data_IF_293577293256
#
_entry.id   IF_293577293256
#
_cell.length_a   1.000
_cell.length_b   1.000
_cell.length_c   1.000
_cell.angle_alpha   90.00
_cell.angle_beta   90.00
_cell.angle_gamma   90.00
#
_symmetry.space_group_name_H-M   'P 1'
#
loop_
_entity.id
_entity.type
_entity.pdbx_description
1 polymer ?
#
# COMPACT_ATOMS: atom_id res chain seq x y z
N UNK A 1 19.07 5.49 10.62
CA UNK A 1 19.28 4.71 9.15
C UNK A 1 18.00 4.95 8.49
N UNK A 2 16.95 4.04 9.21
CA UNK A 2 16.02 3.31 7.81
C UNK A 2 15.42 5.02 7.39
N UNK A 3 14.80 5.71 8.65
CA UNK A 3 14.13 7.44 8.81
C UNK A 3 15.11 8.20 7.93
N UNK A 4 16.28 8.14 7.36
CA UNK A 4 16.86 9.15 6.51
C UNK A 4 16.55 8.46 5.09
N UNK A 5 17.11 6.57 4.80
CA UNK A 5 16.13 6.34 3.53
C UNK A 5 14.89 6.73 3.17
N UNK A 6 13.68 6.49 4.24
CA UNK A 6 12.78 6.89 3.62
C UNK A 6 12.47 8.31 3.35
N UNK A 7 13.22 9.40 4.19
CA UNK A 7 13.28 10.72 3.52
C UNK A 7 14.33 10.83 2.44
N UNK A 8 15.05 10.02 2.32
CA UNK A 8 15.63 10.17 0.38
C UNK A 8 14.95 9.55 -0.13
N UNK A 9 14.05 8.27 -0.14
CA UNK A 9 12.92 8.06 -1.09
C UNK A 9 11.86 8.97 -1.70
N UNK A 10 11.55 9.80 -0.62
CA UNK A 10 10.08 10.18 -1.03
C UNK A 10 10.64 11.81 -1.73
N UNK A 11 11.95 12.50 -1.49
CA UNK A 11 12.60 13.70 -1.74
C UNK A 11 13.06 13.15 -3.05
N UNK A 12 13.23 12.04 -3.89
CA UNK A 12 14.17 11.28 -4.92
C UNK A 12 12.24 11.22 -5.55
N UNK A 13 10.84 10.85 -4.95
CA UNK A 13 10.02 11.03 -5.49
C UNK A 13 9.28 12.05 -6.35
N UNK A 14 9.78 12.77 -5.23
CA UNK A 14 9.34 14.39 -5.81
C UNK A 14 9.60 15.24 -6.43
N UNK A 15 11.27 15.01 -6.40
CA UNK A 15 12.11 15.75 -7.14
C UNK A 15 12.41 14.61 -8.95
N UNK A 16 11.36 14.12 -8.83
CA UNK A 16 11.61 13.09 -10.59
C UNK A 16 10.75 14.19 -10.86
N UNK A 17 11.35 14.99 -12.00
CA UNK A 17 10.70 15.65 -12.84
C UNK A 17 9.51 14.82 -14.06
N UNK A 18 8.23 14.85 -13.92
CA UNK A 18 7.51 14.95 -15.05
C UNK A 18 8.16 15.79 -16.29
N UNK A 19 8.24 15.29 -17.65
CA UNK A 19 8.71 15.86 -18.90
C UNK A 19 8.07 17.18 -19.31
N UNK A 20 7.01 17.14 -18.31
CA UNK A 20 6.06 18.85 -18.62
C UNK A 20 6.56 19.81 -17.47
N UNK A 21 6.79 21.24 -17.72
CA UNK A 21 7.47 22.46 -17.13
C UNK A 21 6.33 22.29 -16.20
N UNK A 22 6.43 21.54 -14.65
CA UNK A 22 5.86 21.94 -13.28
C UNK A 22 5.94 23.74 -13.07
N UNK A 23 4.57 24.35 -13.16
CA UNK A 23 4.36 25.93 -13.37
C UNK A 23 5.39 26.20 -12.08
N UNK A 24 5.34 27.68 -11.95
CA UNK A 24 5.96 28.20 -10.90
C UNK A 24 5.25 27.98 -9.65
N UNK A 25 4.11 28.27 -9.94
CA UNK A 25 2.65 28.00 -8.57
C UNK A 25 2.45 26.34 -8.01
N UNK A 26 3.21 25.33 -9.17
CA UNK A 26 3.03 24.20 -8.40
C UNK A 26 4.54 24.06 -7.82
N UNK A 27 5.61 24.62 -7.88
CA UNK A 27 6.63 24.70 -7.51
C UNK A 27 6.48 25.17 -6.06
N UNK A 28 6.06 25.90 -6.06
CA UNK A 28 5.81 26.93 -4.81
C UNK A 28 4.66 26.61 -3.70
N UNK A 29 3.58 25.17 -4.47
CA UNK A 29 2.29 25.15 -3.67
C UNK A 29 3.60 23.57 -3.11
N UNK A 30 4.38 22.85 -3.63
CA UNK A 30 5.20 21.80 -3.81
C UNK A 30 6.19 22.27 -2.19
N UNK A 31 6.83 23.42 -2.35
CA UNK A 31 7.23 24.19 -1.17
C UNK A 31 6.84 24.14 -0.11
N UNK A 32 5.80 25.02 -0.44
CA UNK A 32 4.65 24.95 1.05
C UNK A 32 4.07 23.69 1.20
N UNK A 33 3.44 22.67 0.17
CA UNK A 33 3.98 21.19 0.94
C UNK A 33 4.77 20.39 1.83
N UNK A 34 6.42 21.39 1.50
CA UNK A 34 7.21 20.08 2.08
C UNK A 34 7.94 20.85 3.37
N UNK A 35 6.59 21.09 3.89
CA UNK A 35 6.49 21.14 5.49
C UNK A 35 6.38 18.94 5.39
N UNK A 36 7.34 18.23 5.10
CA UNK A 36 7.60 16.64 5.48
C UNK A 36 7.31 16.99 7.14
N UNK A 37 6.31 17.46 7.44
CA UNK A 37 5.84 17.51 8.81
C UNK A 37 6.44 16.07 9.32
N UNK A 38 7.33 16.03 10.47
CA UNK A 38 7.95 14.53 11.31
C UNK A 38 6.56 14.12 11.33
N UNK A 39 5.27 14.94 11.97
CA UNK A 39 3.79 14.52 12.18
C UNK A 39 3.31 13.57 11.12
N UNK A 40 3.31 13.83 10.01
CA UNK A 40 2.78 13.03 9.15
C UNK A 40 3.34 11.70 9.43
N UNK A 41 4.67 11.21 10.17
CA UNK A 41 4.81 10.00 10.64
C UNK A 41 4.29 10.21 11.96
N UNK A 42 3.46 10.55 12.58
CA UNK A 42 2.59 10.12 13.66
C UNK A 42 1.79 8.62 13.33
N UNK A 43 2.76 7.69 13.59
CA UNK A 43 1.95 6.18 13.40
C UNK A 43 1.12 5.96 14.16
N UNK A 44 -0.11 5.99 13.71
CA UNK A 44 -1.47 5.13 14.38
C UNK A 44 -0.34 3.84 13.94
N UNK A 45 -0.25 3.44 15.44
CA UNK A 45 0.06 1.90 15.39
C UNK A 45 -0.53 0.87 15.11
N UNK A 46 -0.78 -0.02 13.92
CA UNK A 46 -1.73 -0.73 13.57
C UNK A 46 -2.23 -1.74 14.78
N UNK A 47 -3.16 -1.90 14.89
CA UNK A 47 -3.85 -2.78 15.68
C UNK A 47 -3.42 -4.25 15.72
N UNK A 48 -2.29 -4.55 17.03
CA UNK A 48 -1.70 -5.97 16.57
C UNK A 48 -2.70 -7.14 16.34
N UNK A 49 -4.18 -6.74 17.00
CA UNK A 49 -4.90 -8.01 16.50
C UNK A 49 -5.69 -8.11 15.05
N UNK A 50 -4.85 -6.74 14.14
CA UNK A 50 -5.30 -7.31 12.32
C UNK A 50 -5.09 -8.56 12.59
N UNK A 51 -3.56 -8.63 12.72
CA UNK A 51 -2.85 -9.74 12.19
C UNK A 51 -3.60 -11.12 12.49
N UNK A 52 -4.15 -11.43 13.93
CA UNK A 52 -4.68 -12.20 14.19
C UNK A 52 -6.10 -12.71 13.70
N UNK A 53 -6.92 -11.63 13.12
CA UNK A 53 -8.09 -11.83 12.10
C UNK A 53 -7.01 -12.01 10.87
N UNK A 54 -6.12 -11.58 10.36
CA UNK A 54 -5.69 -12.35 9.14
C UNK A 54 -5.14 -13.65 8.90
N UNK A 55 -5.11 -13.98 10.34
CA UNK A 55 -4.38 -15.63 10.60
C UNK A 55 -4.95 -16.64 10.25
N UNK A 56 -6.65 -16.30 11.16
CA UNK A 56 -7.73 -16.91 11.50
C UNK A 56 -8.30 -16.85 9.54
N UNK A 57 -7.92 -16.05 8.95
CA UNK A 57 -8.87 -15.87 7.58
C UNK A 57 -8.04 -16.86 6.71
N UNK A 58 -6.86 -16.82 7.04
CA UNK A 58 -6.16 -18.13 6.15
C UNK A 58 -6.54 -19.50 6.90
N UNK A 59 -6.63 -19.92 8.01
CA UNK A 59 -6.87 -20.75 9.12
C UNK A 59 -8.10 -21.83 8.60
N UNK A 60 -9.69 -20.64 8.48
CA UNK A 60 -10.59 -21.48 8.26
C UNK A 60 -11.15 -20.98 6.38
N UNK A 61 -10.33 -19.91 5.86
CA UNK A 61 -10.96 -19.46 4.67
C UNK A 61 -10.04 -20.22 3.48
N UNK A 62 -8.85 -20.63 4.02
CA UNK A 62 -8.00 -20.35 2.67
C UNK A 62 -8.44 -21.34 1.31
N UNK A 63 -9.39 -22.25 1.32
CA UNK A 63 -9.75 -23.04 0.27
C UNK A 63 -11.27 -22.83 -0.04
N UNK A 64 -11.80 -21.38 0.64
CA UNK A 64 -13.29 -20.93 0.60
C UNK A 64 -13.37 -20.02 -0.69
N UNK A 65 -14.55 -20.81 -1.66
CA UNK A 65 -14.46 -19.93 -2.77
C UNK A 65 -14.38 -18.24 -2.71
N UNK A 66 -13.62 -17.91 -3.44
CA UNK A 66 -13.99 -16.12 -3.76
C UNK A 66 -13.33 -15.45 -2.59
N UNK A 67 -12.48 -16.13 -1.58
CA UNK A 67 -11.60 -14.99 -0.87
C UNK A 67 -11.55 -14.10 -1.07
N UNK A 68 -11.53 -13.25 0.04
CA UNK A 68 -11.16 -11.64 -0.40
C UNK A 68 -11.98 -10.66 -1.73
N UNK A 69 -12.73 -11.89 -2.36
CA UNK A 69 -13.47 -11.38 -3.78
C UNK A 69 -14.58 -11.05 -3.22
N UNK A 70 -15.28 -11.99 -2.60
CA UNK A 70 -17.17 -11.75 -2.04
C UNK A 70 -16.78 -10.70 -0.70
N UNK A 71 -18.20 -10.49 -0.42
CA UNK A 71 -18.20 -9.27 0.37
C UNK A 71 -19.05 -10.05 1.80
N UNK A 72 -18.25 -9.70 2.21
CA UNK A 72 -19.55 -10.14 3.84
C UNK A 72 -20.46 -8.96 4.01
N UNK A 73 -21.02 -8.92 5.11
CA UNK A 73 -22.03 -8.30 5.81
C UNK A 73 -21.69 -6.84 5.76
N UNK A 74 -22.52 -5.89 5.48
CA UNK A 74 -22.17 -4.73 5.16
C UNK A 74 -21.84 -3.81 6.42
N UNK A 75 -22.41 -3.87 7.40
CA UNK A 75 -22.95 -3.59 8.79
C UNK A 75 -21.14 -4.10 9.19
N UNK A 76 -20.98 -4.88 9.28
CA UNK A 76 -19.79 -5.42 10.11
C UNK A 76 -18.49 -4.65 9.05
N UNK A 77 -18.28 -4.76 8.13
CA UNK A 77 -17.03 -3.92 7.43
C UNK A 77 -17.58 -2.13 7.68
N UNK A 78 -18.18 -2.31 7.57
CA UNK A 78 -18.54 -0.31 7.72
C UNK A 78 -18.26 -0.12 9.35
N UNK A 79 -18.62 -0.90 10.53
CA UNK A 79 -18.28 -0.35 12.01
C UNK A 79 -17.00 -1.34 12.60
N UNK A 80 -16.92 -2.40 12.57
CA UNK A 80 -15.80 -3.07 12.87
C UNK A 80 -14.55 -2.35 12.67
N UNK A 81 -14.34 -2.48 11.84
CA UNK A 81 -12.49 -1.30 11.51
C UNK A 81 -12.55 -0.07 12.63
N UNK A 82 -13.96 0.39 13.14
CA UNK A 82 -13.74 2.01 14.05
C UNK A 82 -13.76 1.28 15.29
N UNK A 83 -14.02 -0.20 15.62
CA UNK A 83 -13.72 -1.40 16.75
C UNK A 83 -12.16 -1.09 16.97
N UNK A 84 -11.74 -1.99 15.97
CA UNK A 84 -9.99 -1.58 15.81
C UNK A 84 -9.36 -0.57 15.96
N UNK A 85 -9.55 0.49 15.08
CA UNK A 85 -9.12 1.54 15.68
C UNK A 85 -9.22 2.33 17.15
N UNK A 86 -10.50 1.97 18.14
CA UNK A 86 -10.43 2.63 19.64
C UNK A 86 -9.36 1.38 20.04
N UNK A 87 -8.78 0.30 19.76
CA UNK A 87 -7.93 -0.45 20.68
C UNK A 87 -9.01 -1.32 21.15
N UNK A 88 -9.96 -2.03 20.24
CA UNK A 88 -10.66 -2.72 20.67
C UNK A 88 -10.58 -3.88 20.04
N UNK A 89 -11.01 -5.28 20.40
CA UNK A 89 -11.10 -6.78 19.37
C UNK A 89 -13.06 -6.98 19.35
N UNK A 90 -13.26 -7.18 18.23
CA UNK A 90 -14.29 -8.16 18.29
C UNK A 90 -13.98 -9.76 18.08
N UNK A 91 -15.36 -10.47 18.77
CA UNK A 91 -15.32 -11.79 18.37
C UNK A 91 -15.34 -12.30 16.76
N UNK A 92 -14.00 -12.26 15.85
CA UNK A 92 -13.76 -13.16 14.78
C UNK A 92 -14.27 -14.51 14.45
N UNK A 93 -14.51 -15.00 15.53
CA UNK A 93 -14.78 -16.69 15.83
C UNK A 93 -16.37 -17.17 15.37
N UNK A 94 -17.13 -15.96 15.65
CA UNK A 94 -18.21 -15.59 14.99
C UNK A 94 -18.86 -15.49 13.86
N UNK A 95 -17.98 -15.17 12.97
CA UNK A 95 -18.43 -14.58 12.30
C UNK A 95 -17.88 -15.13 11.25
N UNK A 96 -18.76 -15.39 9.62
CA UNK A 96 -18.12 -15.92 8.53
C UNK A 96 -16.69 -15.35 8.13
N UNK A 97 -16.06 -16.06 7.46
CA UNK A 97 -14.53 -15.96 6.67
C UNK A 97 -14.53 -14.82 5.63
N UNK A 98 -15.43 -14.49 5.14
CA UNK A 98 -15.87 -13.62 4.30
C UNK A 98 -16.23 -12.11 4.64
N UNK A 99 -16.68 -12.25 6.22
CA UNK A 99 -16.99 -11.28 6.64
C UNK A 99 -15.51 -10.73 7.42
N UNK A 100 -14.89 -11.75 7.95
CA UNK A 100 -13.20 -11.25 8.48
C UNK A 100 -12.43 -10.69 7.55
N UNK A 101 -12.75 -11.10 6.05
CA UNK A 101 -12.08 -10.76 5.14
C UNK A 101 -12.28 -9.28 4.75
N UNK A 102 -13.65 -9.05 4.54
CA UNK A 102 -14.46 -7.74 4.33
C UNK A 102 -13.65 -6.49 5.54
N UNK A 103 -13.74 -7.10 7.03
CA UNK A 103 -13.21 -6.42 7.72
C UNK A 103 -11.62 -5.84 7.67
N UNK A 104 -10.85 -6.98 7.59
CA UNK A 104 -9.68 -6.58 7.28
C UNK A 104 -9.25 -5.73 6.36
N UNK A 105 -9.68 -5.70 5.08
CA UNK A 105 -9.75 -4.87 3.89
C UNK A 105 -9.97 -3.51 4.36
N UNK A 106 -11.09 -3.43 5.01
CA UNK A 106 -11.88 -1.99 5.41
C UNK A 106 -10.83 -1.31 6.68
N UNK A 107 -10.50 -2.25 7.70
CA UNK A 107 -9.44 -2.03 8.32
C UNK A 107 -7.95 -0.79 7.57
N UNK A 108 -7.73 -1.78 6.66
CA UNK A 108 -5.99 -1.09 6.29
C UNK A 108 -7.14 0.02 5.22
N UNK A 109 -7.91 0.14 4.71
CA UNK A 109 -8.47 1.13 3.67
C UNK A 109 -9.10 1.84 4.45
N UNK A 110 -9.98 1.71 5.14
CA UNK A 110 -10.72 3.10 6.20
C UNK A 110 -9.70 3.72 7.28
N UNK A 111 -9.14 2.77 7.81
CA UNK A 111 -8.50 3.37 9.09
C UNK A 111 -6.73 3.55 9.12
N UNK A 112 -6.27 2.71 8.11
CA UNK A 112 -5.00 3.32 7.76
C UNK A 112 -4.54 4.02 6.87
N UNK A 113 -5.78 4.33 6.06
CA UNK A 113 -6.16 5.70 5.01
C UNK A 113 -5.15 4.84 3.89
N UNK A 114 -5.46 3.83 3.28
CA UNK A 114 -4.31 2.89 3.01
C UNK A 114 -2.83 2.70 3.41
N UNK A 115 -2.19 2.24 2.42
CA UNK A 115 -0.97 1.51 2.93
C UNK A 115 0.09 2.51 2.59
N UNK A 116 -0.11 3.36 1.17
CA UNK A 116 0.67 4.24 0.27
C UNK A 116 0.06 5.38 1.55
N UNK A 117 0.62 6.36 1.04
CA UNK A 117 0.26 7.64 1.80
C UNK A 117 -0.34 8.35 0.62
N UNK A 118 -1.05 9.27 1.24
CA UNK A 118 -2.06 10.34 -0.09
C UNK A 118 -0.72 10.95 -0.70
N UNK A 119 0.84 11.83 -0.45
CA UNK A 119 1.31 12.11 -0.83
C UNK A 119 2.26 11.70 -1.08
N UNK A 120 2.43 10.22 -1.43
CA UNK A 120 3.20 9.25 -2.13
C UNK A 120 1.97 8.84 -3.50
N UNK A 121 1.26 8.54 -2.78
CA UNK A 121 0.20 8.04 -4.07
C UNK A 121 -0.14 9.26 -5.32
N UNK A 122 -0.11 10.43 -4.97
CA UNK A 122 -0.46 11.92 -5.86
C UNK A 122 0.92 11.79 -6.95
N UNK A 123 2.20 11.74 -6.08
CA UNK A 123 3.33 12.84 -7.08
C UNK A 123 3.30 11.07 -7.48
N UNK A 124 3.25 9.55 -7.39
CA UNK A 124 3.33 8.69 -8.24
C UNK A 124 2.14 8.78 -9.20
N UNK A 125 1.17 8.85 -9.11
CA UNK A 125 0.12 9.31 -10.01
C UNK A 125 0.51 10.59 -11.15
N UNK A 126 1.11 11.82 -10.54
CA UNK A 126 1.75 12.79 -11.49
C UNK A 126 2.76 12.15 -12.49
N UNK A 127 4.21 11.35 -12.02
CA UNK A 127 4.47 10.97 -12.66
C UNK A 127 4.37 9.56 -13.93
N UNK A 128 3.27 8.82 -13.45
CA UNK A 128 3.12 7.65 -13.85
C UNK A 128 2.27 8.17 -15.44
N UNK A 129 1.26 9.16 -14.94
CA UNK A 129 0.42 9.44 -16.32
C UNK A 129 0.90 10.47 -17.31
N UNK A 130 2.31 10.95 -17.09
CA UNK A 130 3.03 11.46 -17.82
C UNK A 130 4.25 11.12 -18.59
N UNK A 131 4.03 9.78 -19.05
CA UNK A 131 5.55 8.49 -19.09
C UNK A 131 5.03 7.57 -19.86
N UNK A 132 5.53 7.58 -21.03
CA UNK A 132 5.43 6.44 -21.89
C UNK A 132 6.26 5.08 -21.62
N UNK A 133 7.29 5.26 -21.04
CA UNK A 133 8.16 4.88 -20.66
C UNK A 133 7.59 3.35 -19.84
N UNK A 134 7.60 2.24 -20.26
CA UNK A 134 7.21 1.08 -18.64
C UNK A 134 8.29 0.79 -17.63
N UNK A 135 9.13 0.90 -17.90
CA UNK A 135 10.87 1.17 -17.17
C UNK A 135 10.66 1.90 -15.89
N UNK A 136 9.99 3.08 -15.81
CA UNK A 136 9.32 3.82 -14.66
C UNK A 136 8.68 3.28 -13.34
N UNK A 137 8.15 2.35 -13.71
CA UNK A 137 7.18 1.66 -12.77
C UNK A 137 8.17 0.79 -11.64
N UNK A 138 9.15 0.37 -12.79
CA UNK A 138 10.52 -0.68 -12.15
C UNK A 138 11.63 0.03 -11.53
N UNK A 139 11.84 1.37 -11.33
CA UNK A 139 12.26 2.78 -10.94
C UNK A 139 11.38 3.13 -9.85
N UNK A 140 10.33 3.56 -9.77
CA UNK A 140 9.85 4.15 -8.95
C UNK A 140 8.99 2.95 -7.66
N UNK A 141 8.92 2.58 -7.93
CA UNK A 141 8.67 1.22 -7.04
C UNK A 141 9.15 0.65 -5.45
N UNK A 142 10.59 0.26 -6.00
CA UNK A 142 11.90 0.62 -4.65
C UNK A 142 11.29 2.09 -3.67
N UNK A 143 11.26 3.00 -4.49
CA UNK A 143 11.25 4.23 -3.64
C UNK A 143 9.39 4.87 -2.99
N UNK A 144 8.79 3.91 -3.53
CA UNK A 144 7.25 4.02 -2.84
C UNK A 144 7.68 2.91 -1.42
N UNK A 145 8.05 1.53 -1.69
CA UNK A 145 8.29 0.28 -0.90
C UNK A 145 8.97 1.03 0.54
N UNK A 146 10.18 1.98 0.00
CA UNK A 146 11.50 2.32 0.96
C UNK A 146 11.12 3.73 1.52
N UNK A 147 9.96 4.45 1.22
CA UNK A 147 9.44 5.78 1.41
C UNK A 147 7.97 5.68 2.67
N UNK A 148 7.17 4.58 2.69
CA UNK A 148 6.34 4.35 3.83
C UNK A 148 6.83 3.85 5.19
N UNK A 149 6.15 4.13 5.98
CA UNK A 149 6.56 4.34 7.19
C UNK A 149 7.06 2.71 7.38
N UNK A 150 7.38 2.15 8.23
CA UNK A 150 7.88 0.56 8.92
C UNK A 150 6.58 0.35 9.33
N UNK A 151 5.47 0.13 9.94
CA UNK A 151 4.62 -0.64 10.17
C UNK A 151 3.82 -0.82 8.79
N UNK A 152 3.30 0.49 7.76
CA UNK A 152 2.53 0.25 6.51
C UNK A 152 3.39 -1.20 5.87
N UNK A 153 4.90 -0.91 5.59
CA UNK A 153 5.75 -1.91 5.19
C UNK A 153 5.52 -3.47 6.02
N UNK A 154 5.77 -3.65 6.89
CA UNK A 154 4.67 -4.69 8.00
C UNK A 154 4.10 -4.97 7.10
N UNK A 155 2.95 -4.27 7.01
CA UNK A 155 1.59 -4.80 6.21
C UNK A 155 1.54 -5.11 5.62
N UNK A 156 2.58 -4.75 4.42
CA UNK A 156 2.95 -4.80 2.99
C UNK A 156 3.65 -6.58 3.51
N UNK A 157 4.35 -6.85 3.54
CA UNK A 157 5.27 -8.03 4.00
C UNK A 157 3.88 -9.25 4.39
N UNK A 158 3.23 -8.74 5.48
CA UNK A 158 2.28 -9.62 5.79
C UNK A 158 0.77 -10.09 4.48
N UNK A 159 0.24 -8.92 4.10
CA UNK A 159 -0.26 -8.96 2.97
C UNK A 159 0.24 -10.19 1.91
N UNK A 160 1.78 -9.77 1.18
CA UNK A 160 2.56 -10.69 0.61
C UNK A 160 2.41 -11.71 1.14
N UNK A 161 2.42 -12.32 2.10
CA UNK A 161 2.40 -13.82 3.13
C UNK A 161 1.01 -14.18 2.84
N UNK A 162 0.01 -13.62 2.89
CA UNK A 162 -0.97 -13.84 2.57
C UNK A 162 -1.24 -14.52 1.15
N UNK A 163 -1.31 -13.43 0.40
CA UNK A 163 -1.47 -13.56 -1.31
C UNK A 163 -0.69 -14.75 -2.07
N UNK A 164 0.28 -14.71 -1.45
CA UNK A 164 1.38 -16.45 -2.07
C UNK A 164 0.27 -17.45 -1.70
N UNK A 165 0.16 -17.46 -0.13
CA UNK A 165 -0.49 -18.60 0.86
C UNK A 165 -2.37 -18.77 0.02
N UNK A 166 -2.92 -17.46 -0.44
CA UNK A 166 -4.26 -17.59 -1.31
C UNK A 166 -3.77 -18.13 -2.69
N UNK A 167 -3.16 -17.95 -2.97
CA UNK A 167 -2.66 -18.19 -4.35
C UNK A 167 -2.59 -19.51 -4.80
N UNK A 168 -1.37 -20.39 -3.60
CA UNK A 168 -0.91 -21.70 -3.64
C UNK A 168 -2.48 -22.78 -3.55
N UNK A 169 -3.36 -21.78 -3.10
CA UNK A 169 -4.95 -22.89 -3.07
C UNK A 169 -6.02 -22.44 -3.99
N UNK A 170 -5.55 -21.85 -5.39
CA UNK A 170 -5.97 -20.93 -6.36
C UNK A 170 -7.27 -22.08 -7.39
N UNK A 171 -6.92 -23.15 -7.08
CA UNK A 171 -7.47 -24.17 -7.48
C UNK A 171 -8.71 -24.34 -6.60
N UNK A 172 -8.69 -24.75 -5.75
CA UNK A 172 -10.03 -24.29 -4.46
C UNK A 172 -10.79 -23.04 -3.99
N UNK A 173 -10.41 -22.17 -4.28
CA UNK A 173 -10.51 -20.64 -3.72
C UNK A 173 -10.89 -19.60 -4.26
N UNK A 174 -10.64 -20.46 -6.34
CA UNK A 174 -10.67 -19.36 -7.34
C UNK A 174 -9.70 -18.14 -7.54
N UNK A 175 -8.60 -17.53 -6.46
CA UNK A 175 -8.38 -16.66 -5.74
C UNK A 175 -6.75 -16.68 -6.41
N UNK A 176 -5.87 -16.34 -7.65
CA UNK A 176 -5.26 -15.94 -7.78
C UNK A 176 -4.45 -14.85 -7.83
N UNK A 177 -2.99 -14.43 -7.97
CA UNK A 177 -1.99 -13.36 -7.19
C UNK A 177 -2.77 -12.16 -8.38
N UNK A 178 -3.00 -12.20 -9.27
CA UNK A 178 -3.29 -11.00 -10.41
C UNK A 178 -4.87 -10.58 -9.53
N UNK A 179 -6.07 -11.83 -9.11
CA UNK A 179 -7.20 -11.20 -9.11
C UNK A 179 -7.04 -10.74 -7.70
N UNK A 180 -6.02 -11.60 -6.41
CA UNK A 180 -6.11 -10.40 -5.46
C UNK A 180 -5.32 -8.70 -5.48
N UNK A 181 -4.18 -8.53 -6.45
CA UNK A 181 -3.72 -7.63 -6.57
C UNK A 181 -4.46 -6.54 -7.39
N UNK A 182 -5.69 -6.57 -8.17
CA UNK A 182 -7.14 -6.22 -8.64
C UNK A 182 -8.18 -5.71 -7.32
N UNK A 183 -7.91 -6.75 -6.17
CA UNK A 183 -9.30 -6.35 -5.29
C UNK A 183 -8.30 -5.64 -3.95
N UNK A 184 -7.42 -5.57 -3.89
CA UNK A 184 -6.34 -4.73 -3.00
C UNK A 184 -5.94 -3.95 -3.15
N UNK A 185 -6.22 -3.41 -4.75
CA UNK A 185 -5.43 -2.14 -5.61
C UNK A 185 -6.01 -0.57 -4.82
N UNK A 186 -7.65 -0.92 -4.23
CA UNK A 186 -8.21 0.32 -3.20
C UNK A 186 -8.15 0.07 -1.66
N UNK A 187 -7.27 -1.20 -1.45
CA UNK A 187 -6.76 -1.15 -0.05
C UNK A 187 -5.27 -0.87 0.32
N UNK A 188 -4.53 -0.86 -1.00
CA UNK A 188 -3.39 -0.32 -0.43
C UNK A 188 -2.62 1.37 -1.23
N UNK A 189 -3.70 1.62 -2.42
CA UNK A 189 -4.09 2.97 -2.54
C UNK A 189 -4.99 3.53 -1.50
N UNK A 190 -4.52 4.81 -0.76
CA UNK A 190 -5.15 5.72 -0.28
C UNK A 190 -6.68 5.81 -1.32
N UNK A 191 -7.54 6.80 -0.84
CA UNK A 191 -8.89 7.19 -1.82
C UNK A 191 -8.58 8.33 -2.23
N UNK A 192 -7.29 8.83 -2.62
CA UNK A 192 -7.44 9.52 -4.24
C UNK A 192 -8.94 9.29 -5.71
N UNK A 193 -9.48 11.01 -5.90
CA UNK A 193 -9.86 10.70 -7.23
C UNK A 193 -8.87 10.43 -8.32
N UNK A 194 -9.93 9.19 -8.69
CA UNK A 194 -8.97 8.56 -9.80
C UNK A 194 -10.51 8.51 -11.23
N UNK A 195 -10.43 9.27 -12.47
CA UNK A 195 -11.51 9.37 -12.85
C UNK A 195 -11.06 8.64 -14.18
N UNK A 196 -10.14 7.88 -14.83
CA UNK A 196 -10.32 7.22 -15.65
C UNK A 196 -9.19 5.97 -15.34
N UNK A 197 -10.03 4.95 -16.19
CA UNK A 197 -9.62 3.12 -16.33
C UNK A 197 -8.29 3.18 -16.36
N UNK A 198 -7.26 4.46 -17.42
CA UNK A 198 -6.15 3.67 -17.29
C UNK A 198 -5.14 4.19 -16.11
N UNK A 199 -5.82 4.84 -15.27
CA UNK A 199 -5.22 5.55 -14.19
C UNK A 199 -5.63 4.26 -13.16
N UNK A 200 -6.56 3.87 -13.15
CA UNK A 200 -6.84 2.47 -12.50
C UNK A 200 -5.69 1.46 -12.52
N UNK A 201 -5.75 1.13 -14.04
CA UNK A 201 -4.66 -0.19 -14.62
C UNK A 201 -3.25 0.09 -13.80
N UNK A 202 -2.97 1.16 -14.22
CA UNK A 202 -1.39 1.41 -13.74
C UNK A 202 -1.21 1.62 -12.21
N UNK A 203 -2.61 1.25 -10.96
CA UNK A 203 -2.15 1.52 -9.76
C UNK A 203 -2.28 0.09 -9.82
N UNK A 204 -2.94 -0.98 -10.65
CA UNK A 204 -3.28 -2.72 -10.18
C UNK A 204 -1.87 -2.54 -10.35
N UNK A 205 -1.23 -2.16 -11.76
CA UNK A 205 0.26 -2.82 -11.96
C UNK A 205 1.38 -2.16 -11.28
N UNK A 206 1.31 -1.30 -10.45
CA UNK A 206 2.16 -0.80 -9.29
C UNK A 206 2.06 -1.64 -8.16
N UNK A 207 0.83 -1.95 -7.68
CA UNK A 207 0.62 -2.78 -6.46
C UNK A 207 1.46 -4.65 -7.00
N UNK A 208 0.91 -4.61 -8.29
CA UNK A 208 1.45 -6.34 -8.42
C UNK A 208 3.26 -5.80 -8.84
N UNK A 209 3.58 -5.05 -8.89
CA UNK A 209 4.90 -4.50 -8.91
C UNK A 209 5.69 -4.42 -7.54
N UNK A 210 4.83 -4.15 -6.69
CA UNK A 210 5.28 -3.67 -5.73
C UNK A 210 5.26 -5.19 -4.24
N UNK A 211 4.15 -5.97 -4.71
CA UNK A 211 4.35 -7.32 -4.09
C UNK A 211 4.71 -8.84 -5.04
N UNK A 212 5.77 -8.14 -6.56
CA UNK A 212 6.48 -8.82 -6.84
C UNK A 212 8.00 -8.56 -6.51
N UNK A 213 8.38 -7.25 -5.66
CA UNK A 213 9.41 -7.19 -5.43
C UNK A 213 10.30 -7.84 -3.52
N UNK A 214 11.09 -7.47 -3.58
CA UNK A 214 11.78 -7.64 -2.01
C UNK A 214 10.92 -6.36 -1.08
N UNK A 215 10.69 -6.79 -0.09
CA UNK A 215 9.65 -5.89 0.88
C UNK A 215 11.02 -5.53 2.20
N UNK A 216 12.18 -6.39 2.10
CA UNK A 216 12.67 -6.10 3.26
C UNK A 216 13.82 -5.65 2.41
N UNK A 217 15.08 -5.92 1.64
CA UNK A 217 15.76 -5.77 1.28
C UNK A 217 16.19 -4.56 0.52
N UNK A 218 16.69 -3.56 0.51
CA UNK A 218 17.08 -2.35 -0.24
C UNK A 218 17.91 -2.67 -1.16
N UNK A 219 17.05 -2.71 -2.86
CA UNK A 219 17.82 -2.50 -3.84
C UNK A 219 19.82 -1.82 -3.98
N UNK A 220 20.38 -2.62 -4.64
CA UNK A 220 21.62 -2.06 -4.74
C UNK A 220 21.85 -0.68 -5.34
N UNK A 221 20.84 -0.27 -6.10
CA UNK A 221 21.32 0.91 -7.27
C UNK A 221 21.15 2.11 -6.00
N UNK A 222 19.83 1.74 -5.26
CA UNK A 222 18.72 2.83 -4.99
C UNK A 222 20.33 2.96 -2.66
N UNK A 223 20.47 1.69 -2.29
CA UNK A 223 21.58 2.08 -1.57
C UNK A 223 22.44 2.88 -2.02
N UNK A 224 23.38 2.95 -3.06
CA UNK A 224 24.53 3.76 -3.39
C UNK A 224 24.34 5.09 -3.96
N UNK A 225 22.63 5.21 -4.23
CA UNK A 225 22.29 6.63 -4.87
C UNK A 225 21.70 7.40 -2.98
N UNK A 226 21.46 6.69 -2.46
CA UNK A 226 21.32 7.29 -1.06
C UNK A 226 22.80 7.74 -0.39
N UNK A 227 23.62 6.55 -0.66
CA UNK A 227 24.93 6.67 -0.02
C UNK A 227 25.83 8.25 -1.00
N UNK A 228 25.57 8.04 -1.60
CA UNK A 228 26.38 9.01 -2.67
C UNK A 228 25.77 10.98 -2.44
N UNK A 229 24.50 11.23 -1.84
CA UNK A 229 23.52 12.21 -1.58
C UNK A 229 24.05 12.68 -0.09
N UNK A 230 24.25 11.51 0.51
CA UNK A 230 24.78 11.42 1.65
C UNK A 230 26.51 12.36 2.01
N UNK A 231 27.12 11.79 1.37
CA UNK A 231 28.71 12.22 1.20
C UNK A 231 28.80 13.93 0.38
N UNK A 232 27.68 14.44 -0.37
CA UNK A 232 27.81 15.66 -1.12
C UNK A 232 26.80 16.73 -0.25
N UNK A 233 26.46 16.36 1.19
CA UNK A 233 25.97 17.19 1.80
C UNK A 233 26.66 17.53 3.84
#
# INVERSE_FOLDING_TARGET
EKIKLACFCFKKLRKYRSSFKDSILERISDIFRSSFKKDSYHIKKANTFVYTVGDHILDEGIKKEGLFRISGKYAYYKFMPGVLAAGKRYDYTELSVHDNASIFKAYIREIMNGIISVQIAERVMKIIKNQTDPSIIEYIVPLIIFSITNENRKMLMYLQKIFRKVDEYSKDNKMGSDNLYKIFTPTIFPNIECYDLNSINLQIEIVKRIFESNLTEIPCFLYEEALSVAKNQ
#
